data_IF_312679070569
#
_entry.id   IF_312679070569
#
_cell.length_a   1.000
_cell.length_b   1.000
_cell.length_c   1.000
_cell.angle_alpha   90.00
_cell.angle_beta   90.00
_cell.angle_gamma   90.00
#
_symmetry.space_group_name_H-M   'P 1'
#
loop_
_entity.id
_entity.type
_entity.pdbx_description
1 polymer ?
#
# COMPACT_ATOMS: atom_id res chain seq x y z
N UNK A 1 15.23 15.69 29.09
CA UNK A 1 14.42 13.90 28.54
C UNK A 1 15.67 13.65 27.45
N UNK A 2 15.51 14.98 26.14
CA UNK A 2 16.38 14.48 24.75
C UNK A 2 17.28 13.04 24.68
N UNK A 3 18.35 13.31 25.41
CA UNK A 3 19.45 12.49 26.13
C UNK A 3 19.40 11.12 26.19
N UNK A 4 18.62 10.90 27.39
CA UNK A 4 18.28 9.74 27.71
C UNK A 4 17.09 8.83 26.82
N UNK A 5 16.75 9.48 25.65
CA UNK A 5 15.88 8.46 24.97
C UNK A 5 16.99 7.75 24.10
N UNK A 6 17.80 9.00 23.41
CA UNK A 6 18.86 8.10 22.55
C UNK A 6 19.57 7.42 22.94
N UNK A 7 19.90 7.05 24.26
CA UNK A 7 20.77 6.03 24.80
C UNK A 7 19.94 4.81 24.95
N UNK A 8 19.04 4.46 24.69
CA UNK A 8 17.64 3.56 25.24
C UNK A 8 17.82 3.43 23.61
N UNK A 9 17.86 3.70 22.63
CA UNK A 9 17.90 2.81 20.97
C UNK A 9 18.85 2.09 20.35
N UNK A 10 20.05 2.55 21.19
CA UNK A 10 21.36 2.08 20.31
C UNK A 10 21.35 0.62 20.58
N UNK A 11 21.01 -0.37 21.60
CA UNK A 11 20.68 -1.33 21.51
C UNK A 11 19.99 -2.26 20.66
N UNK A 12 18.97 -1.58 20.25
CA UNK A 12 17.72 -2.26 19.10
C UNK A 12 18.83 -2.15 17.73
N UNK A 13 19.53 -0.94 17.49
CA UNK A 13 20.00 -0.83 16.13
C UNK A 13 21.32 -1.49 16.28
N UNK A 14 21.97 -2.71 17.47
CA UNK A 14 23.02 -3.07 17.36
C UNK A 14 22.73 -4.60 17.30
N UNK A 15 21.52 -4.98 17.23
CA UNK A 15 21.04 -6.45 17.20
C UNK A 15 20.75 -6.69 15.79
N UNK A 16 19.87 -5.75 15.41
CA UNK A 16 19.52 -5.71 14.11
C UNK A 16 20.49 -5.48 12.94
N UNK A 17 21.73 -5.53 12.96
CA UNK A 17 22.71 -4.70 11.71
C UNK A 17 22.98 -5.98 10.69
N UNK A 18 22.28 -7.16 10.71
CA UNK A 18 22.54 -8.11 9.67
C UNK A 18 21.57 -8.97 8.47
N UNK A 19 21.40 -7.78 8.11
CA UNK A 19 20.01 -8.60 7.14
C UNK A 19 20.80 -7.37 5.86
N UNK A 20 21.36 -8.36 4.92
CA UNK A 20 20.83 -7.79 2.92
C UNK A 20 20.61 -8.88 2.46
N UNK A 21 20.58 -8.64 1.16
CA UNK A 21 19.75 -9.10 0.06
C UNK A 21 18.24 -9.62 -0.20
N UNK A 22 17.26 -8.55 -0.48
CA UNK A 22 16.54 -9.26 -2.20
C UNK A 22 15.75 -8.09 -1.97
N UNK A 23 15.62 -7.90 -3.73
CA UNK A 23 15.04 -7.09 -4.27
C UNK A 23 13.72 -6.86 -5.03
N UNK A 24 12.50 -6.29 -4.92
CA UNK A 24 11.74 -6.13 -6.28
C UNK A 24 10.31 -6.92 -5.97
N UNK A 25 9.17 -6.76 -6.02
CA UNK A 25 8.17 -5.95 -6.66
C UNK A 25 6.45 -5.89 -5.46
N UNK A 26 6.31 -4.74 -6.07
CA UNK A 26 4.55 -3.97 -5.87
C UNK A 26 4.16 -4.21 -6.84
N UNK A 27 2.50 -4.46 -6.31
CA UNK A 27 1.65 -3.62 -6.50
C UNK A 27 0.05 -4.86 -5.96
N UNK A 28 -0.46 -3.77 -5.66
CA UNK A 28 -2.13 -4.05 -5.16
C UNK A 28 -2.42 -4.70 -3.68
N UNK A 29 -2.52 -4.36 -2.86
CA UNK A 29 -3.70 -4.30 -1.59
C UNK A 29 -4.14 -2.88 -0.74
N UNK A 30 -5.16 -2.69 -1.33
CA UNK A 30 -6.33 -1.89 -0.90
C UNK A 30 -7.79 -2.67 -0.59
N UNK A 31 -7.88 -3.42 -0.21
CA UNK A 31 -8.79 -3.71 0.16
C UNK A 31 -9.29 -4.47 2.18
N UNK A 32 -9.67 -4.41 2.98
CA UNK A 32 -9.67 -4.98 4.33
C UNK A 32 -8.96 -6.53 4.49
N UNK A 33 -8.65 -6.21 6.00
CA UNK A 33 -8.09 -7.16 6.74
C UNK A 33 -9.88 -8.13 6.94
N UNK A 34 -9.99 -9.53 7.11
CA UNK A 34 -10.41 -10.22 7.32
C UNK A 34 -9.64 -11.68 7.72
N UNK A 35 -9.87 -12.39 9.15
CA UNK A 35 -9.32 -13.19 9.60
C UNK A 35 -8.54 -14.65 8.94
N UNK A 36 -7.37 -15.04 8.62
CA UNK A 36 -7.08 -16.66 8.35
C UNK A 36 -7.49 -17.34 10.07
N UNK A 37 -8.08 -18.48 10.11
CA UNK A 37 -7.77 -19.34 11.05
C UNK A 37 -7.90 -20.99 10.12
N UNK A 38 -6.96 -21.78 9.97
CA UNK A 38 -7.00 -23.44 9.98
C UNK A 38 -6.13 -23.64 11.02
N UNK A 39 -6.96 -24.53 11.77
CA UNK A 39 -6.33 -25.86 12.63
C UNK A 39 -7.07 -26.81 12.43
N UNK A 40 -6.28 -27.81 12.13
CA UNK A 40 -6.62 -29.43 12.24
C UNK A 40 -5.91 -29.82 13.43
N UNK A 41 -6.72 -30.68 14.64
CA UNK A 41 -6.06 -32.08 15.10
C UNK A 41 -7.63 -32.55 16.13
N UNK A 42 -7.63 -33.58 15.73
CA UNK A 42 -7.77 -34.92 16.70
C UNK A 42 -8.17 -34.89 18.03
N UNK A 43 -9.49 -35.01 18.67
CA UNK A 43 -9.54 -36.03 19.15
C UNK A 43 -9.94 -36.65 20.97
N UNK A 44 -10.98 -36.83 20.98
CA UNK A 44 -11.67 -37.51 21.99
C UNK A 44 -12.79 -36.73 23.33
N UNK A 45 -13.40 -36.82 23.29
CA UNK A 45 -14.55 -36.98 24.52
C UNK A 45 -15.18 -35.70 25.02
N UNK A 46 -16.64 -35.67 25.36
CA UNK A 46 -16.96 -35.35 26.39
C UNK A 46 -18.39 -34.45 25.79
N UNK A 47 -19.51 -34.63 25.91
CA UNK A 47 -20.96 -33.87 25.73
C UNK A 47 -21.37 -32.69 26.38
N UNK A 48 -21.20 -31.71 25.48
CA UNK A 48 -22.51 -30.68 25.83
C UNK A 48 -21.53 -29.84 24.61
N UNK A 49 -22.53 -28.85 23.76
CA UNK A 49 -22.08 -27.81 22.77
C UNK A 49 -22.76 -27.96 21.58
N UNK A 50 -24.54 -28.13 21.37
CA UNK A 50 -24.87 -28.15 19.90
C UNK A 50 -25.22 -26.46 19.58
N UNK A 51 -24.97 -25.86 20.37
CA UNK A 51 -25.37 -23.95 20.09
C UNK A 51 -24.24 -23.62 19.44
N UNK A 52 -22.80 -23.73 19.79
CA UNK A 52 -21.65 -22.88 19.51
C UNK A 52 -21.36 -23.51 18.13
N UNK A 53 -21.40 -25.33 17.83
CA UNK A 53 -20.99 -25.52 16.50
C UNK A 53 -22.45 -24.97 15.53
N UNK A 54 -23.59 -24.79 15.46
CA UNK A 54 -24.40 -23.61 15.00
C UNK A 54 -23.96 -22.42 14.73
N UNK A 55 -23.40 -22.08 15.25
CA UNK A 55 -22.97 -20.21 15.05
C UNK A 55 -21.62 -20.48 14.08
N UNK A 56 -20.94 -21.74 13.95
CA UNK A 56 -19.85 -21.61 13.32
C UNK A 56 -20.19 -22.00 12.56
N UNK A 57 -20.88 -23.15 11.98
CA UNK A 57 -21.91 -23.79 10.84
C UNK A 57 -22.30 -22.51 9.96
N UNK A 58 -23.11 -21.62 10.82
CA UNK A 58 -23.44 -20.23 9.85
C UNK A 58 -22.74 -19.41 9.51
N UNK A 59 -21.47 -18.71 10.31
CA UNK A 59 -20.79 -17.98 9.88
C UNK A 59 -19.72 -18.59 9.15
N UNK A 60 -19.41 -19.48 8.98
CA UNK A 60 -18.43 -20.42 7.86
C UNK A 60 -19.41 -20.81 6.51
N UNK A 61 -20.60 -20.42 6.62
CA UNK A 61 -21.85 -20.39 5.57
C UNK A 61 -21.73 -18.99 4.92
N UNK A 62 -22.03 -18.41 5.57
CA UNK A 62 -21.75 -16.82 5.33
C UNK A 62 -20.13 -15.93 4.75
N UNK A 63 -19.21 -16.75 5.01
CA UNK A 63 -17.76 -16.64 4.93
C UNK A 63 -17.74 -16.89 3.59
N UNK A 64 -18.04 -18.26 3.19
CA UNK A 64 -18.07 -19.13 1.89
C UNK A 64 -19.10 -18.53 0.80
N UNK A 65 -20.31 -18.06 0.88
CA UNK A 65 -21.11 -17.44 0.23
C UNK A 65 -20.54 -15.94 -0.64
N UNK A 66 -19.83 -15.24 0.43
CA UNK A 66 -18.98 -14.11 0.36
C UNK A 66 -17.98 -14.39 -0.64
N UNK A 67 -16.97 -15.21 -0.46
CA UNK A 67 -16.11 -15.74 -1.04
C UNK A 67 -16.50 -16.18 -2.86
N UNK A 68 -17.90 -16.99 -2.93
CA UNK A 68 -18.33 -17.29 -3.59
C UNK A 68 -18.68 -15.86 -4.67
N UNK A 69 -19.05 -15.19 -4.05
CA UNK A 69 -20.15 -14.04 -4.76
C UNK A 69 -18.63 -13.67 -5.55
N UNK A 70 -18.10 -12.78 -4.76
CA UNK A 70 -16.66 -12.00 -4.76
C UNK A 70 -15.67 -12.84 -6.33
N UNK A 71 -15.53 -13.98 -6.02
CA UNK A 71 -14.65 -15.20 -7.29
C UNK A 71 -15.79 -14.72 -8.52
N UNK A 72 -17.06 -14.85 -8.38
CA UNK A 72 -18.10 -14.93 -9.31
C UNK A 72 -17.92 -13.35 -10.26
N UNK A 73 -18.16 -12.19 -9.26
CA UNK A 73 -17.82 -11.01 -10.03
C UNK A 73 -16.83 -11.10 -10.93
N UNK A 74 -15.21 -11.41 -10.10
CA UNK A 74 -14.05 -11.49 -10.44
C UNK A 74 -13.58 -12.43 -12.32
N UNK A 75 -14.88 -13.06 -11.71
CA UNK A 75 -14.59 -14.21 -13.05
C UNK A 75 -15.33 -13.52 -14.35
N UNK A 76 -16.51 -13.06 -14.15
CA UNK A 76 -17.27 -11.78 -14.58
C UNK A 76 -16.42 -10.74 -15.43
N UNK A 77 -15.33 -10.02 -14.67
CA UNK A 77 -14.44 -9.25 -14.96
C UNK A 77 -12.93 -9.88 -16.46
N UNK A 78 -12.73 -11.03 -15.58
CA UNK A 78 -11.84 -11.79 -16.33
C UNK A 78 -12.96 -12.32 -17.71
N UNK A 79 -14.00 -12.52 -18.13
CA UNK A 79 -14.65 -13.32 -19.11
C UNK A 79 -14.35 -12.27 -20.06
N UNK A 80 -15.27 -11.00 -19.61
CA UNK A 80 -15.19 -9.68 -20.01
C UNK A 80 -13.65 -9.32 -20.68
N UNK A 81 -12.74 -10.00 -20.20
CA UNK A 81 -11.52 -9.14 -20.57
C UNK A 81 -10.89 -10.30 -21.96
N UNK A 82 -11.18 -11.51 -21.66
CA UNK A 82 -10.25 -12.49 -22.59
C UNK A 82 -11.36 -13.10 -23.54
N UNK A 83 -12.87 -12.36 -23.88
CA UNK A 83 -13.58 -12.98 -25.63
C UNK A 83 -13.30 -11.41 -26.41
N UNK A 84 -12.23 -10.90 -26.04
CA UNK A 84 -12.03 -9.74 -27.20
C UNK A 84 -10.73 -10.09 -27.90
N UNK A 85 -10.21 -11.20 -27.66
CA UNK A 85 -8.45 -11.75 -28.31
C UNK A 85 -8.64 -12.69 -29.63
N UNK A 86 -9.61 -13.00 -29.97
CA UNK A 86 -10.18 -14.22 -30.96
C UNK A 86 -10.88 -13.84 -32.34
N UNK A 87 -10.04 -12.86 -32.53
CA UNK A 87 -10.47 -12.32 -34.35
C UNK A 87 -9.09 -12.11 -34.79
N UNK A 88 -8.36 -13.09 -36.04
CA UNK A 88 -7.58 -12.32 -36.84
C UNK A 88 -6.37 -13.57 -36.39
N UNK A 89 -6.48 -14.89 -36.87
CA UNK A 89 -5.44 -15.76 -37.02
C UNK A 89 -5.33 -15.22 -39.12
N UNK A 90 -4.47 -15.03 -39.56
CA UNK A 90 -4.06 -15.27 -41.00
C UNK A 90 -4.22 -16.87 -41.25
N UNK A 91 -4.54 -17.63 -41.96
CA UNK A 91 -3.69 -18.42 -43.07
C UNK A 91 -2.69 -18.60 -43.49
N UNK A 92 -1.86 -19.11 -43.47
CA UNK A 92 -0.63 -19.28 -44.25
C UNK A 92 -0.62 -20.16 -45.53
N UNK A 93 -0.18 -19.23 -46.46
CA UNK A 93 0.26 -19.61 -47.63
C UNK A 93 1.24 -18.98 -48.63
N UNK A 94 2.52 -19.84 -48.83
CA UNK A 94 3.05 -19.54 -49.86
C UNK A 94 3.91 -17.80 -50.30
N UNK A 95 4.91 -18.24 -50.49
CA UNK A 95 6.06 -17.33 -50.92
C UNK A 95 6.72 -16.26 -50.47
N UNK A 96 8.24 -16.65 -50.27
CA UNK A 96 9.18 -15.71 -49.93
C UNK A 96 9.18 -14.38 -51.10
N UNK A 97 9.62 -13.26 -50.51
CA UNK A 97 11.07 -12.49 -50.72
C UNK A 97 10.81 -11.39 -49.82
N UNK A 98 12.19 -10.83 -49.13
CA UNK A 98 12.59 -9.08 -48.94
C UNK A 98 11.72 -8.14 -49.18
N UNK A 99 11.79 -7.92 -47.79
CA UNK A 99 12.46 -6.23 -47.21
C UNK A 99 11.84 -6.13 -46.29
N UNK A 100 13.26 -5.05 -45.21
CA UNK A 100 13.34 -4.14 -44.62
C UNK A 100 12.01 -4.41 -42.88
N UNK A 101 13.18 -4.77 -42.20
CA UNK A 101 13.30 -3.33 -40.81
C UNK A 101 12.77 -1.76 -41.11
N UNK A 102 10.99 -1.63 -40.38
CA UNK A 102 10.83 -0.23 -39.86
C UNK A 102 9.10 -0.15 -39.41
N UNK A 103 9.44 0.76 -38.11
CA UNK A 103 8.04 0.75 -37.43
C UNK A 103 7.33 0.16 -36.20
N UNK A 104 8.05 0.47 -35.04
CA UNK A 104 7.30 0.21 -34.17
C UNK A 104 6.69 1.88 -34.17
N UNK A 105 5.99 2.25 -34.75
CA UNK A 105 5.35 3.67 -34.34
C UNK A 105 3.90 3.77 -35.14
N UNK A 106 2.78 3.24 -34.72
CA UNK A 106 1.82 3.36 -35.58
C UNK A 106 -0.06 2.24 -34.16
N UNK A 107 -0.16 3.53 -33.21
CA UNK A 107 -1.28 2.95 -32.62
C UNK A 107 -1.91 4.57 -32.25
N UNK A 108 -1.40 5.14 -32.23
CA UNK A 108 -1.77 6.90 -31.55
C UNK A 108 -2.65 7.51 -32.65
N UNK A 109 -2.76 6.97 -33.84
CA UNK A 109 -3.81 7.62 -34.39
C UNK A 109 -5.52 7.17 -34.55
N UNK A 110 -5.22 5.51 -33.67
CA UNK A 110 -6.69 5.18 -33.68
C UNK A 110 -7.97 6.00 -32.44
N UNK A 111 -6.47 6.43 -31.21
CA UNK A 111 -7.56 6.93 -30.49
C UNK A 111 -8.57 8.10 -30.58
N UNK A 112 -7.83 9.03 -31.49
CA UNK A 112 -8.49 9.95 -31.87
C UNK A 112 -9.87 9.95 -33.06
N UNK A 113 -9.57 9.00 -33.88
CA UNK A 113 -10.48 8.44 -34.31
C UNK A 113 -11.65 8.20 -33.90
N UNK A 114 -11.13 7.14 -32.82
CA UNK A 114 -12.36 6.77 -31.87
C UNK A 114 -13.10 7.45 -31.17
N UNK A 115 -12.54 8.34 -30.67
CA UNK A 115 -12.95 10.01 -29.69
C UNK A 115 -13.55 10.80 -31.13
N UNK A 116 -13.54 10.78 -32.16
CA UNK A 116 -13.97 11.31 -32.76
C UNK A 116 -15.31 10.85 -33.76
N UNK A 117 -15.27 9.11 -33.12
CA UNK A 117 -16.53 8.58 -33.57
C UNK A 117 -17.09 8.89 -32.33
N UNK A 118 -16.99 8.49 -31.21
CA UNK A 118 -17.89 8.84 -30.14
C UNK A 118 -18.89 10.03 -30.14
N UNK A 119 -18.02 11.28 -30.30
CA UNK A 119 -18.42 12.67 -30.63
C UNK A 119 -19.80 12.55 -31.66
N UNK A 120 -19.28 12.20 -32.61
CA UNK A 120 -20.34 11.89 -33.80
C UNK A 120 -21.39 11.16 -33.44
N UNK A 121 -21.38 9.48 -32.54
CA UNK A 121 -22.29 9.01 -31.99
C UNK A 121 -23.46 9.82 -30.67
N UNK A 122 -22.74 10.64 -30.05
CA UNK A 122 -23.18 11.45 -28.82
C UNK A 122 -24.09 12.34 -29.79
N UNK A 123 -23.32 13.42 -30.95
CA UNK A 123 -24.53 14.09 -31.41
C UNK A 123 -25.41 13.80 -32.22
N UNK A 124 -25.59 12.27 -32.99
CA UNK A 124 -26.10 11.94 -33.44
C UNK A 124 -27.43 11.36 -32.56
N UNK A 125 -27.15 10.33 -31.47
CA UNK A 125 -28.10 9.58 -30.77
C UNK A 125 -28.40 9.99 -29.32
N UNK A 126 -28.78 11.39 -29.44
CA UNK A 126 -28.77 12.47 -28.01
C UNK A 126 -29.99 11.84 -27.43
N UNK A 127 -30.44 10.83 -27.72
CA UNK A 127 -31.41 10.42 -26.17
C UNK A 127 -30.86 10.80 -24.99
N UNK A 128 -31.92 11.17 -24.26
CA UNK A 128 -31.04 11.66 -22.61
C UNK A 128 -30.64 10.53 -21.66
N UNK A 129 -31.21 9.40 -21.95
CA UNK A 129 -31.27 7.77 -21.32
C UNK A 129 -29.83 7.20 -21.80
N UNK A 130 -28.91 7.41 -22.99
CA UNK A 130 -27.69 6.70 -23.42
C UNK A 130 -26.54 8.05 -22.81
N UNK A 131 -26.21 9.21 -22.37
CA UNK A 131 -25.33 10.33 -22.06
C UNK A 131 -24.55 9.48 -21.05
N UNK A 132 -24.79 9.25 -19.97
CA UNK A 132 -24.33 8.71 -19.10
C UNK A 132 -23.13 7.14 -19.29
N UNK A 133 -23.75 6.49 -20.52
CA UNK A 133 -23.11 5.10 -20.55
C UNK A 133 -21.87 5.28 -21.17
N UNK A 134 -22.12 6.15 -22.46
CA UNK A 134 -21.02 6.80 -23.57
C UNK A 134 -19.92 7.67 -22.64
N UNK A 135 -20.82 8.53 -22.00
CA UNK A 135 -19.22 9.44 -21.00
C UNK A 135 -18.59 8.12 -19.94
N UNK A 136 -19.01 7.54 -19.71
CA UNK A 136 -18.38 6.77 -18.65
C UNK A 136 -17.39 5.49 -19.93
N UNK A 137 -17.87 5.24 -20.82
CA UNK A 137 -16.66 4.98 -21.84
C UNK A 137 -15.82 5.68 -22.40
N UNK A 138 -16.10 6.66 -22.24
CA UNK A 138 -15.63 8.27 -22.73
C UNK A 138 -13.86 8.19 -21.45
N UNK A 139 -14.56 8.14 -20.38
CA UNK A 139 -13.77 8.19 -19.36
C UNK A 139 -12.98 6.97 -18.94
N UNK A 140 -13.41 5.82 -19.55
CA UNK A 140 -12.56 4.76 -19.12
C UNK A 140 -11.64 4.76 -20.64
N UNK A 141 -11.67 5.31 -21.40
CA UNK A 141 -10.82 5.73 -22.66
C UNK A 141 -9.92 6.52 -22.44
N UNK A 142 -9.87 7.83 -22.10
CA UNK A 142 -9.45 8.87 -21.55
C UNK A 142 -8.48 8.58 -20.67
N UNK A 143 -8.70 7.35 -19.66
CA UNK A 143 -8.01 6.73 -18.53
C UNK A 143 -6.99 6.04 -19.03
N UNK A 144 -6.86 5.52 -19.98
CA UNK A 144 -6.03 4.46 -20.41
C UNK A 144 -5.42 5.86 -21.74
N UNK A 145 -5.64 6.62 -22.42
CA UNK A 145 -5.02 7.27 -23.27
C UNK A 145 -3.89 8.27 -22.79
N UNK A 146 -2.59 8.17 -22.47
CA UNK A 146 -1.78 9.43 -22.04
C UNK A 146 -1.64 10.50 -23.30
N UNK A 147 -2.64 10.61 -23.88
CA UNK A 147 -2.63 11.49 -25.51
C UNK A 147 -3.04 12.95 -24.80
N UNK A 148 -2.23 13.85 -24.59
CA UNK A 148 -2.66 15.28 -24.53
C UNK A 148 -3.67 15.81 -25.04
N UNK A 149 -4.07 15.70 -26.62
CA UNK A 149 -4.94 15.85 -27.65
C UNK A 149 -5.92 15.71 -27.89
N UNK A 150 -6.60 14.97 -26.59
CA UNK A 150 -8.19 13.92 -26.42
C UNK A 150 -8.53 15.52 -24.95
N UNK A 151 -7.34 16.24 -24.47
CA UNK A 151 -7.89 17.08 -23.30
C UNK A 151 -9.01 18.26 -24.38
N UNK A 152 -8.67 19.03 -25.35
CA UNK A 152 -9.62 20.25 -26.06
C UNK A 152 -11.12 19.12 -26.26
N UNK A 153 -11.05 17.93 -26.96
CA UNK A 153 -11.75 16.77 -27.27
C UNK A 153 -12.93 16.52 -25.92
N UNK A 154 -12.61 16.46 -25.21
CA UNK A 154 -12.72 16.06 -23.62
C UNK A 154 -13.73 16.99 -23.24
N UNK A 155 -13.18 18.25 -23.46
CA UNK A 155 -13.74 19.76 -22.95
C UNK A 155 -15.38 19.78 -23.98
N UNK A 156 -14.74 19.85 -25.16
CA UNK A 156 -16.02 20.32 -26.25
C UNK A 156 -16.66 19.14 -25.72
N UNK A 157 -16.87 17.73 -25.18
CA UNK A 157 -17.93 16.75 -25.35
C UNK A 157 -18.45 16.90 -24.14
N UNK A 158 -17.89 17.51 -23.29
CA UNK A 158 -18.32 17.48 -21.52
C UNK A 158 -19.60 19.18 -21.79
N UNK A 159 -18.71 19.98 -22.49
CA UNK A 159 -19.72 21.27 -22.77
C UNK A 159 -21.21 21.16 -23.56
N UNK A 160 -20.83 19.84 -24.62
CA UNK A 160 -22.26 19.42 -25.04
C UNK A 160 -22.89 18.45 -24.33
N UNK A 161 -22.34 17.87 -23.60
CA UNK A 161 -23.39 17.16 -22.55
C UNK A 161 -24.02 17.75 -21.47
N UNK A 162 -24.04 18.82 -21.84
CA UNK A 162 -23.86 19.73 -20.34
C UNK A 162 -25.61 19.92 -19.78
N UNK A 163 -25.89 19.11 -18.61
CA UNK A 163 -26.75 18.97 -18.11
C UNK A 163 -26.30 19.94 -16.84
N UNK A 164 -26.90 20.14 -16.08
CA UNK A 164 -26.31 21.22 -14.87
C UNK A 164 -25.81 19.97 -13.34
N UNK A 165 -26.00 18.87 -14.12
CA UNK A 165 -25.06 17.59 -13.23
C UNK A 165 -24.36 16.86 -13.36
N UNK A 166 -23.54 17.71 -14.79
CA UNK A 166 -22.43 16.62 -15.21
C UNK A 166 -21.62 18.00 -15.38
N UNK A 167 -21.60 19.10 -15.26
CA UNK A 167 -20.13 19.77 -15.01
C UNK A 167 -19.83 20.26 -13.79
N UNK A 168 -20.23 19.51 -12.79
CA UNK A 168 -19.56 19.43 -11.29
C UNK A 168 -18.94 18.46 -10.63
N UNK A 169 -18.88 17.34 -11.44
CA UNK A 169 -18.21 16.08 -10.31
C UNK A 169 -17.22 15.16 -10.73
N UNK A 170 -16.98 15.06 -12.24
CA UNK A 170 -16.35 13.96 -13.14
C UNK A 170 -15.48 14.43 -14.03
N UNK A 171 -15.58 15.16 -14.85
CA UNK A 171 -14.74 16.33 -15.56
C UNK A 171 -13.84 16.84 -15.28
N UNK A 172 -13.83 17.49 -14.57
CA UNK A 172 -12.43 18.53 -13.84
C UNK A 172 -11.27 17.26 -13.00
N UNK A 173 -11.81 16.59 -12.28
CA UNK A 173 -11.58 15.52 -11.96
C UNK A 173 -10.47 14.59 -12.85
N UNK A 174 -11.36 13.59 -13.96
CA UNK A 174 -10.32 13.07 -14.95
C UNK A 174 -9.59 14.31 -15.90
N UNK A 175 -9.87 15.19 -16.08
CA UNK A 175 -8.81 16.33 -16.75
C UNK A 175 -7.42 16.49 -15.71
N UNK A 176 -7.90 16.87 -14.82
CA UNK A 176 -6.67 17.08 -13.43
C UNK A 176 -5.70 15.50 -13.51
N UNK A 177 -6.31 14.19 -13.48
CA UNK A 177 -5.56 13.13 -13.61
C UNK A 177 -4.62 13.44 -14.77
N UNK A 178 -5.31 13.42 -16.05
CA UNK A 178 -4.79 13.42 -17.07
C UNK A 178 -3.40 14.90 -17.26
N UNK A 179 -4.00 15.90 -16.64
CA UNK A 179 -3.05 16.90 -16.25
C UNK A 179 -1.90 15.97 -16.46
N UNK A 180 -2.05 15.54 -14.73
CA UNK A 180 -1.10 15.24 -14.27
C UNK A 180 0.16 13.61 -14.20
N UNK A 181 -0.84 13.14 -15.42
CA UNK A 181 0.10 12.09 -15.88
C UNK A 181 1.07 12.72 -16.85
N UNK A 182 0.48 13.59 -17.59
CA UNK A 182 1.30 14.56 -18.32
C UNK A 182 2.50 15.29 -18.14
N UNK A 183 2.70 15.04 -16.70
CA UNK A 183 3.62 16.09 -15.63
C UNK A 183 3.51 17.55 -15.58
N UNK A 184 1.87 18.18 -15.86
CA UNK A 184 1.78 19.28 -15.65
C UNK A 184 1.13 19.35 -14.40
N UNK A 185 2.37 19.42 -13.31
CA UNK A 185 1.54 19.42 -12.15
C UNK A 185 0.96 20.42 -11.42
N UNK A 186 0.99 21.60 -11.97
CA UNK A 186 0.88 23.34 -11.64
C UNK A 186 -0.78 23.13 -12.07
N UNK A 187 -1.27 23.24 -13.29
CA UNK A 187 -2.13 22.70 -14.19
C UNK A 187 -3.34 22.02 -13.20
N UNK A 188 -2.60 20.23 -12.74
CA UNK A 188 -2.99 19.70 -11.86
C UNK A 188 -3.37 20.03 -11.21
N UNK A 189 -3.30 20.26 -9.96
CA UNK A 189 -3.67 20.79 -8.70
C UNK A 189 -4.29 21.73 -8.82
N UNK A 190 -3.99 23.00 -9.99
CA UNK A 190 -4.96 24.41 -9.52
C UNK A 190 -6.45 23.94 -10.35
N UNK A 191 -6.89 22.66 -10.91
CA UNK A 191 -7.80 21.96 -11.39
C UNK A 191 -8.74 21.27 -10.04
N UNK A 192 -7.28 20.06 -9.59
CA UNK A 192 -8.01 19.60 -8.39
C UNK A 192 -8.51 20.75 -7.17
N UNK A 193 -7.83 21.71 -6.97
CA UNK A 193 -8.37 22.77 -6.05
C UNK A 193 -9.62 23.55 -6.46
N UNK A 194 -9.64 24.45 -8.04
CA UNK A 194 -11.28 24.59 -7.91
C UNK A 194 -12.16 23.70 -8.03
N UNK A 195 -11.84 22.13 -8.11
CA UNK A 195 -12.67 21.60 -8.55
C UNK A 195 -13.24 20.96 -6.78
N UNK A 196 -12.23 20.90 -5.94
CA UNK A 196 -12.16 20.71 -4.43
C UNK A 196 -12.93 21.89 -3.74
N UNK A 197 -12.89 23.10 -4.46
CA UNK A 197 -13.68 24.17 -3.41
C UNK A 197 -15.12 23.83 -3.82
N UNK A 198 -15.40 24.01 -5.28
CA UNK A 198 -17.04 24.02 -5.70
C UNK A 198 -17.48 22.81 -5.43
N UNK A 199 -16.96 21.69 -5.06
CA UNK A 199 -17.94 20.10 -4.91
C UNK A 199 -17.40 19.43 -4.11
N UNK A 200 -18.45 19.96 -2.27
CA UNK A 200 -17.99 19.40 -1.36
C UNK A 200 -18.02 17.48 -1.59
N UNK A 201 -18.76 17.31 -1.82
CA UNK A 201 -19.14 15.36 -2.41
C UNK A 201 -18.01 14.57 -2.57
N UNK A 202 -17.35 15.61 -3.55
CA UNK A 202 -16.12 14.30 -4.10
C UNK A 202 -14.90 14.83 -3.28
N UNK A 203 -14.85 15.35 -2.72
CA UNK A 203 -13.32 15.88 -1.57
C UNK A 203 -12.58 15.14 -1.03
N UNK A 204 -13.55 13.76 -0.80
CA UNK A 204 -13.11 12.26 -0.44
C UNK A 204 -12.28 11.86 -1.28
N UNK A 205 -12.71 11.55 -2.52
CA UNK A 205 -12.52 11.00 -3.84
C UNK A 205 -11.05 12.01 -3.92
N UNK A 206 -11.18 12.95 -4.42
CA UNK A 206 -9.63 13.52 -4.65
C UNK A 206 -8.66 13.83 -3.50
N UNK A 207 -8.77 13.62 -2.64
CA UNK A 207 -7.81 13.26 -1.44
C UNK A 207 -7.20 11.58 -1.72
N UNK A 208 -8.14 11.33 -2.10
CA UNK A 208 -7.69 9.58 -2.62
C UNK A 208 -6.58 9.35 -3.83
N UNK A 209 -6.89 10.45 -4.50
CA UNK A 209 -6.28 10.30 -5.67
C UNK A 209 -4.91 11.36 -5.88
N UNK A 210 -4.55 11.99 -5.01
CA UNK A 210 -3.48 12.80 -4.38
C UNK A 210 -2.79 12.37 -3.72
N UNK A 211 -2.94 11.07 -2.68
CA UNK A 211 -2.57 10.26 -2.03
C UNK A 211 -2.05 9.47 -3.14
N UNK A 212 -2.41 9.16 -4.16
CA UNK A 212 -1.96 7.93 -4.91
C UNK A 212 -0.86 8.54 -6.30
N UNK A 213 -1.15 9.73 -6.68
CA UNK A 213 -0.37 10.68 -6.88
C UNK A 213 0.41 11.00 -6.36
N UNK A 214 0.97 12.26 -5.18
CA UNK A 214 2.13 11.93 -4.48
C UNK A 214 3.10 11.22 -3.93
N UNK A 215 2.57 10.37 -3.61
CA UNK A 215 3.52 9.18 -3.97
C UNK A 215 4.19 8.38 -4.77
N UNK A 216 3.42 8.70 -6.03
CA UNK A 216 3.93 8.19 -6.81
C UNK A 216 4.80 9.47 -7.48
N UNK A 217 4.47 10.75 -7.62
CA UNK A 217 5.52 11.77 -7.73
C UNK A 217 6.60 12.11 -7.41
N UNK A 218 6.54 11.42 -5.71
CA UNK A 218 7.51 11.54 -4.68
C UNK A 218 8.52 10.60 -4.82
N UNK A 219 8.35 9.29 -5.66
CA UNK A 219 8.69 8.34 -5.66
C UNK A 219 9.58 8.20 -7.02
N UNK A 220 9.38 8.74 -8.09
CA UNK A 220 9.60 9.15 -9.54
C UNK A 220 10.01 10.32 -9.94
N UNK A 221 9.52 11.47 -9.50
CA UNK A 221 10.06 12.81 -10.32
C UNK A 221 10.88 13.35 -8.82
N UNK A 222 11.65 14.65 -9.84
CA UNK A 222 12.78 15.78 -8.96
C UNK A 222 12.23 16.03 -8.06
N UNK A 223 12.90 16.87 -6.72
CA UNK A 223 12.66 17.72 -5.95
C UNK A 223 11.92 18.80 -6.42
N UNK A 224 11.81 19.26 -6.98
CA UNK A 224 11.01 20.50 -7.62
C UNK A 224 9.63 20.37 -7.74
N UNK A 225 9.13 18.97 -8.48
CA UNK A 225 7.92 18.64 -7.93
C UNK A 225 7.56 18.05 -6.49
N UNK A 226 8.14 17.67 -5.84
CA UNK A 226 7.84 17.85 -3.95
C UNK A 226 7.48 19.40 -3.80
N UNK A 227 8.53 20.04 -4.02
CA UNK A 227 8.35 21.74 -3.60
C UNK A 227 6.65 22.38 -3.91
N UNK A 228 6.24 21.86 -5.34
CA UNK A 228 5.17 21.88 -5.34
C UNK A 228 3.90 21.53 -4.85
N UNK A 229 4.50 20.03 -4.33
CA UNK A 229 2.92 19.36 -3.76
C UNK A 229 2.96 20.04 -2.36
N UNK A 230 4.05 20.20 -1.63
CA UNK A 230 4.11 21.09 0.25
C UNK A 230 3.48 22.09 -0.34
N UNK A 231 4.18 22.93 -1.25
CA UNK A 231 3.32 24.01 -1.44
C UNK A 231 1.58 23.96 -1.69
N UNK A 232 1.25 23.35 -2.07
CA UNK A 232 0.07 23.21 -2.54
C UNK A 232 -0.96 22.47 -0.99
N UNK A 233 -0.18 21.24 -0.44
CA UNK A 233 -0.58 20.71 0.85
C UNK A 233 -0.86 22.13 1.69
N UNK A 234 0.31 22.87 1.71
CA UNK A 234 0.12 24.19 2.78
C UNK A 234 -1.28 25.54 2.17
N UNK A 235 -0.80 25.38 1.21
CA UNK A 235 -2.27 25.60 0.95
C UNK A 235 -3.58 25.64 1.53
N UNK A 236 -4.26 23.80 1.85
CA UNK A 236 -5.14 23.24 2.01
C UNK A 236 -5.13 23.65 4.04
N UNK A 237 -3.46 23.33 4.49
CA UNK A 237 -3.25 23.68 5.96
C UNK A 237 -4.06 25.08 6.05
N UNK A 238 -3.57 26.20 5.55
CA UNK A 238 -3.91 27.13 5.34
C UNK A 238 -5.49 27.58 5.48
N UNK A 239 -5.94 27.13 4.88
CA UNK A 239 -7.52 27.74 4.14
C UNK A 239 -8.67 26.65 5.18
N UNK A 240 -7.97 25.39 5.23
CA UNK A 240 -9.02 25.18 5.84
C UNK A 240 -8.73 24.03 7.07
N UNK A 241 -7.48 24.61 7.83
CA UNK A 241 -7.01 23.76 8.94
C UNK A 241 -6.98 22.20 8.70
N UNK A 242 -6.69 21.46 7.82
CA UNK A 242 -6.64 20.39 6.85
C UNK A 242 -5.52 19.39 6.80
N UNK A 243 -5.13 19.03 7.64
CA UNK A 243 -3.15 18.30 7.57
C UNK A 243 -3.68 17.21 6.39
N UNK A 244 -4.51 16.39 6.01
CA UNK A 244 -5.08 15.10 5.53
C UNK A 244 -3.75 15.28 3.87
N UNK A 245 -3.83 16.37 3.23
CA UNK A 245 -2.74 16.13 2.45
C UNK A 245 -1.39 16.26 2.88
N UNK A 246 -0.78 16.96 3.83
CA UNK A 246 0.24 16.90 4.50
C UNK A 246 0.88 16.01 4.68
N UNK A 247 -0.03 15.31 5.03
CA UNK A 247 0.14 13.88 5.90
C UNK A 247 0.77 12.21 5.28
N UNK A 248 -0.09 13.07 3.78
CA UNK A 248 0.39 12.04 2.57
C UNK A 248 1.68 12.23 1.92
N UNK A 249 1.73 13.68 1.72
CA UNK A 249 3.08 14.21 1.82
C UNK A 249 4.68 13.05 2.53
N UNK A 250 3.87 13.76 4.00
CA UNK A 250 4.77 13.28 5.03
C UNK A 250 5.12 11.99 4.87
N UNK A 251 4.06 10.76 4.48
CA UNK A 251 4.06 9.40 4.52
C UNK A 251 4.77 8.87 3.50
N UNK A 252 4.90 9.42 2.08
CA UNK A 252 5.13 9.26 1.31
C UNK A 252 7.05 9.90 1.26
N UNK A 253 7.36 10.58 1.94
CA UNK A 253 8.61 11.23 2.04
C UNK A 253 9.63 10.74 2.95
N UNK A 254 8.53 10.00 4.01
CA UNK A 254 9.27 9.25 4.86
C UNK A 254 9.34 8.03 4.63
N UNK A 255 9.18 7.80 3.65
CA UNK A 255 9.02 5.98 3.07
C UNK A 255 9.56 6.04 2.02
N UNK A 256 10.38 7.20 1.70
CA UNK A 256 11.25 7.55 0.13
C UNK A 256 12.64 6.88 0.87
N UNK A 257 13.16 6.12 0.12
CA UNK A 257 14.86 6.10 -0.28
C UNK A 257 15.65 6.91 0.25
N UNK A 258 15.50 7.94 -0.46
CA UNK A 258 16.08 9.71 -0.32
C UNK A 258 16.67 10.09 0.72
N UNK A 259 17.70 10.33 1.59
CA UNK A 259 17.33 10.87 2.79
C UNK A 259 17.34 12.41 3.17
N UNK A 260 16.98 13.15 1.58
CA UNK A 260 16.98 14.18 1.53
C UNK A 260 15.34 14.78 1.94
N UNK A 261 14.63 13.18 1.37
CA UNK A 261 12.90 13.45 1.61
C UNK A 261 12.75 12.73 2.99
N UNK A 262 13.43 12.62 3.86
CA UNK A 262 13.41 12.04 5.05
C UNK A 262 13.82 13.48 5.68
N UNK A 263 14.73 14.21 5.34
CA UNK A 263 14.78 14.80 6.09
C UNK A 263 13.22 16.09 6.16
N UNK A 264 12.62 15.94 4.60
CA UNK A 264 11.94 16.98 4.61
C UNK A 264 10.90 16.47 5.59
N UNK A 265 10.67 15.46 5.62
CA UNK A 265 9.43 14.38 6.25
C UNK A 265 9.52 14.71 7.74
N UNK A 266 11.28 15.42 8.53
CA UNK A 266 11.25 15.62 10.05
C UNK A 266 10.64 17.26 10.30
N UNK A 267 11.04 17.68 9.20
CA UNK A 267 10.74 19.50 8.84
C UNK A 267 9.85 19.64 9.00
N UNK A 268 8.88 18.49 8.69
CA UNK A 268 7.53 18.41 8.20
C UNK A 268 6.56 18.51 9.66
N UNK A 269 6.93 17.79 10.18
CA UNK A 269 6.73 17.05 12.10
C UNK A 269 7.02 18.32 12.27
N UNK A 270 8.20 18.82 12.15
CA UNK A 270 8.72 19.90 13.70
C UNK A 270 7.37 21.26 13.40
N UNK A 271 7.97 21.38 12.33
CA UNK A 271 6.87 23.04 11.66
C UNK A 271 5.78 22.49 11.83
N UNK A 272 4.62 21.89 11.84
CA UNK A 272 3.89 21.75 11.82
C UNK A 272 2.50 20.85 13.06
N UNK A 273 2.66 21.07 14.48
CA UNK A 273 2.29 20.35 15.37
C UNK A 273 1.52 19.50 15.11
N UNK A 274 0.03 20.12 15.04
CA UNK A 274 -1.00 19.34 14.56
C UNK A 274 -1.19 18.37 13.05
N UNK A 275 0.20 17.83 12.10
CA UNK A 275 0.50 17.32 11.42
C UNK A 275 0.86 15.97 12.11
N UNK A 276 1.20 15.86 13.51
CA UNK A 276 1.14 14.47 14.25
C UNK A 276 0.58 13.71 14.70
N UNK A 277 -1.29 14.61 14.93
CA UNK A 277 -2.40 13.88 15.02
C UNK A 277 -3.04 13.15 13.69
N UNK A 278 -2.42 13.85 12.30
CA UNK A 278 -2.72 12.49 11.46
C UNK A 278 -1.32 11.89 10.93
N UNK A 279 -0.45 12.21 11.15
CA UNK A 279 0.57 10.75 11.74
C UNK A 279 -0.08 9.66 12.19
N UNK A 280 -0.30 9.80 13.67
CA UNK A 280 -0.89 8.55 14.36
C UNK A 280 -1.41 7.83 14.00
N UNK A 281 -2.65 8.54 13.02
CA UNK A 281 -3.80 7.69 12.46
C UNK A 281 -2.89 6.92 11.23
N UNK A 282 -1.61 6.86 10.75
CA UNK A 282 -0.86 6.14 9.64
C UNK A 282 0.32 5.55 10.49
N UNK A 283 0.58 5.42 11.32
CA UNK A 283 1.15 4.48 12.31
C UNK A 283 1.45 2.97 11.82
N UNK A 284 -0.15 2.36 12.08
CA UNK A 284 -0.22 1.24 11.87
C UNK A 284 -0.20 0.84 10.82
N UNK A 285 -0.93 1.54 9.39
CA UNK A 285 -0.63 0.82 8.36
C UNK A 285 0.77 0.80 7.86
N UNK A 286 1.80 2.30 8.10
CA UNK A 286 3.32 2.33 7.79
C UNK A 286 3.84 1.01 8.42
N UNK A 287 3.81 0.47 9.62
CA UNK A 287 4.60 -0.56 10.40
C UNK A 287 3.96 -2.01 9.72
N UNK A 288 2.64 -2.18 9.36
CA UNK A 288 2.04 -3.42 9.07
C UNK A 288 2.64 -3.92 7.40
N UNK A 289 2.19 -2.84 6.40
CA UNK A 289 3.32 -2.46 4.87
C UNK A 289 5.04 -2.92 5.03
N UNK A 290 5.27 -2.04 5.74
CA UNK A 290 6.74 -2.28 5.94
C UNK A 290 7.24 -3.75 6.73
N UNK A 291 6.66 -4.35 7.50
CA UNK A 291 6.81 -5.45 8.52
C UNK A 291 6.85 -6.58 7.09
N UNK A 292 5.33 -6.38 6.21
CA UNK A 292 5.20 -7.72 5.86
C UNK A 292 6.39 -7.62 4.43
N UNK A 293 7.11 -6.25 3.63
CA UNK A 293 7.83 -5.63 2.73
C UNK A 293 9.31 -6.48 3.66
N UNK A 294 9.40 -6.90 4.68
CA UNK A 294 10.59 -7.36 5.72
C UNK A 294 11.76 -5.72 5.34
N UNK A 295 11.12 -4.56 5.64
CA UNK A 295 11.71 -3.22 5.37
C UNK A 295 11.41 -2.81 7.08
N UNK A 296 12.51 -3.65 7.79
CA UNK A 296 12.65 -3.38 9.50
C UNK A 296 13.01 -2.05 9.83
N UNK A 297 14.28 -1.20 9.16
CA UNK A 297 14.89 -0.13 8.92
C UNK A 297 13.77 1.11 9.03
N UNK A 298 12.47 0.68 7.80
CA UNK A 298 11.71 1.69 8.32
C UNK A 298 10.36 2.06 9.46
N UNK A 299 10.61 0.61 10.01
CA UNK A 299 9.67 0.61 11.58
C UNK A 299 10.68 1.30 13.08
N UNK A 300 11.83 1.08 12.41
CA UNK A 300 13.00 1.32 13.56
C UNK A 300 13.12 3.02 13.33
N UNK A 301 12.65 3.42 12.43
CA UNK A 301 13.19 4.92 12.27
C UNK A 301 11.60 5.68 12.50
N UNK A 302 10.42 5.02 11.82
CA UNK A 302 9.16 5.21 13.01
C UNK A 302 9.30 5.47 14.06
N UNK A 303 9.77 3.75 14.70
CA UNK A 303 9.78 3.92 16.12
C UNK A 303 10.29 5.27 16.79
N UNK A 304 11.65 5.85 16.07
CA UNK A 304 12.90 6.93 16.87
C UNK A 304 11.43 8.20 16.71
N UNK A 305 10.96 8.29 15.63
CA UNK A 305 10.36 9.32 15.42
C UNK A 305 8.78 9.47 16.41
N UNK A 306 8.31 8.59 16.69
CA UNK A 306 7.17 8.54 17.28
C UNK A 306 7.87 8.51 19.39
N UNK A 307 9.19 8.20 19.64
CA UNK A 307 9.70 8.18 20.52
C UNK A 307 10.05 9.74 20.82
N UNK A 308 10.61 10.45 19.91
CA UNK A 308 11.20 11.70 19.77
C UNK A 308 9.88 12.46 19.87
N UNK A 309 9.21 12.50 19.80
CA UNK A 309 7.39 13.04 20.08
C UNK A 309 6.85 12.41 21.17
N UNK A 310 7.38 11.97 21.69
CA UNK A 310 6.12 11.23 23.19
C UNK A 310 4.78 10.84 22.67
N UNK A 311 5.04 9.74 21.23
CA UNK A 311 3.70 9.10 20.96
C UNK A 311 3.69 7.70 21.94
N UNK A 312 3.27 7.86 22.72
CA UNK A 312 3.17 6.32 23.51
C UNK A 312 2.27 5.30 23.08
N UNK A 313 0.90 5.41 22.74
CA UNK A 313 -0.07 4.69 22.47
C UNK A 313 0.99 4.16 20.79
N UNK A 314 1.17 4.70 19.90
CA UNK A 314 1.54 4.10 19.14
C UNK A 314 2.92 3.63 18.97
N UNK A 315 3.64 4.56 19.63
CA UNK A 315 4.58 3.40 20.01
C UNK A 315 4.45 1.75 20.05
N UNK A 316 3.79 1.98 21.12
CA UNK A 316 3.68 0.43 21.69
C UNK A 316 2.83 -0.66 20.84
N UNK A 317 2.02 0.01 19.88
CA UNK A 317 2.02 -1.02 18.88
C UNK A 317 2.39 -1.19 17.91
N UNK A 318 3.37 -0.19 17.29
CA UNK A 318 4.78 -0.54 16.63
C UNK A 318 5.49 -1.58 17.69
N UNK A 319 6.05 -1.26 18.63
CA UNK A 319 7.05 -2.57 19.64
C UNK A 319 5.99 -3.72 19.86
N UNK A 320 4.91 -4.22 19.78
CA UNK A 320 3.85 -5.45 19.83
C UNK A 320 4.41 -5.60 18.28
N UNK A 321 3.95 -5.17 17.29
CA UNK A 321 3.67 -5.80 15.73
C UNK A 321 5.47 -5.92 15.69
N UNK A 322 6.59 -5.21 15.85
CA UNK A 322 7.52 -5.61 15.77
C UNK A 322 7.79 -7.41 16.44
N UNK A 323 7.44 -7.65 17.69
CA UNK A 323 7.46 -8.55 18.69
C UNK A 323 6.79 -9.67 17.65
N UNK A 324 5.78 -9.83 17.26
CA UNK A 324 4.87 -10.43 16.75
C UNK A 324 6.03 -10.80 15.26
N UNK A 325 6.37 -10.25 14.59
CA UNK A 325 7.15 -10.03 13.76
C UNK A 325 8.40 -10.69 13.70
N UNK A 326 9.29 -10.52 14.45
CA UNK A 326 10.31 -11.40 15.23
C UNK A 326 10.08 -12.82 16.01
N UNK A 327 8.98 -12.80 16.38
CA UNK A 327 8.33 -14.09 16.76
C UNK A 327 8.56 -15.23 15.62
N UNK A 328 7.67 -14.48 14.40
CA UNK A 328 7.19 -15.43 13.39
C UNK A 328 8.48 -15.85 12.56
N UNK A 329 9.39 -14.67 12.28
CA UNK A 329 10.83 -15.27 11.68
C UNK A 329 12.23 -16.18 13.20
N UNK A 330 11.27 -16.35 14.44
CA UNK A 330 11.87 -17.41 15.14
C UNK A 330 13.03 -16.59 15.71
N UNK A 331 13.32 -15.26 15.52
CA UNK A 331 14.53 -14.67 15.89
C UNK A 331 14.66 -14.18 17.33
N UNK A 332 15.05 -15.07 18.29
CA UNK A 332 15.03 -15.10 20.06
C UNK A 332 15.78 -13.99 20.23
N UNK A 333 16.97 -13.61 20.08
CA UNK A 333 17.78 -12.34 20.00
C UNK A 333 16.46 -11.26 20.07
N UNK A 334 16.17 -10.79 18.93
CA UNK A 334 15.38 -9.86 18.45
C UNK A 334 14.14 -10.01 19.70
N UNK A 335 13.67 -10.84 19.44
CA UNK A 335 12.73 -10.92 21.06
C UNK A 335 12.77 -10.89 21.81
N UNK A 336 13.97 -11.05 22.76
CA UNK A 336 15.03 -10.49 23.96
C UNK A 336 14.91 -9.49 23.90
N UNK A 337 15.81 -7.96 22.77
CA UNK A 337 15.85 -6.98 22.58
C UNK A 337 14.48 -6.16 22.92
N UNK A 338 13.54 -6.45 22.28
CA UNK A 338 12.29 -5.88 22.31
C UNK A 338 11.39 -5.73 23.67
N UNK A 339 11.45 -7.08 24.12
CA UNK A 339 10.99 -7.16 25.50
C UNK A 339 11.71 -6.39 26.71
N UNK A 340 13.44 -6.62 26.52
CA UNK A 340 14.04 -5.49 27.24
C UNK A 340 13.32 -3.90 26.90
N UNK A 341 13.40 -3.86 25.87
CA UNK A 341 12.98 -2.32 25.74
C UNK A 341 11.19 -1.63 25.75
N UNK A 342 10.28 -2.61 26.22
CA UNK A 342 9.18 -2.87 26.29
C UNK A 342 9.18 -2.57 27.82
N UNK A 343 10.20 -3.56 28.49
CA UNK A 343 10.72 -2.97 30.35
C UNK A 343 10.67 -1.51 30.29
N UNK A 344 12.21 -1.38 29.37
CA UNK A 344 12.73 0.35 29.61
C UNK A 344 11.90 1.32 29.41
N UNK A 345 10.41 1.08 28.51
CA UNK A 345 9.17 2.06 27.87
C UNK A 345 8.15 1.90 28.71
N UNK A 346 7.96 0.86 29.73
CA UNK A 346 7.02 0.52 30.59
C UNK A 346 5.94 0.55 29.63
N UNK A 347 6.02 -0.72 28.74
CA UNK A 347 4.79 -1.21 27.33
C UNK A 347 4.94 -2.72 27.66
N UNK A 348 3.38 -2.74 28.29
CA UNK A 348 3.09 -4.21 28.54
C UNK A 348 3.10 -5.20 27.17
N UNK A 349 3.42 -6.06 26.88
CA UNK A 349 3.25 -7.36 26.15
C UNK A 349 1.71 -7.64 26.46
N UNK A 350 1.48 -8.45 25.73
CA UNK A 350 -0.07 -9.01 25.49
C UNK A 350 0.38 -10.34 26.30
N UNK A 351 -0.52 -11.27 26.70
CA UNK A 351 -0.98 -12.68 27.52
C UNK A 351 -0.19 -13.91 26.16
N UNK A 352 -0.82 -13.23 24.80
CA UNK A 352 -0.55 -14.32 24.04
C UNK A 352 1.04 -14.26 23.50
N UNK A 353 1.24 -12.72 23.17
CA UNK A 353 2.83 -12.80 23.16
C UNK A 353 3.81 -12.78 24.16
N UNK A 354 3.22 -12.98 25.14
CA UNK A 354 4.27 -13.99 26.40
C UNK A 354 4.71 -14.78 26.72
N UNK A 355 3.05 -15.84 26.37
CA UNK A 355 3.34 -17.47 25.90
C UNK A 355 4.03 -17.71 24.59
N UNK A 356 3.98 -16.76 23.55
CA UNK A 356 4.64 -16.93 22.35
C UNK A 356 6.06 -16.80 22.82
N UNK A 357 6.85 -15.99 23.61
CA UNK A 357 7.75 -15.87 23.80
C UNK A 357 8.59 -17.11 24.42
N UNK A 358 7.77 -17.07 25.45
CA UNK A 358 8.37 -18.74 26.62
C UNK A 358 8.22 -19.65 26.16
N UNK A 359 7.23 -20.16 24.73
CA UNK A 359 7.33 -20.98 23.47
C UNK A 359 8.58 -21.22 22.97
N UNK A 360 9.14 -19.59 22.21
CA UNK A 360 10.41 -19.78 21.59
C UNK A 360 11.35 -20.05 22.87
N UNK A 361 11.54 -19.18 23.92
CA UNK A 361 12.88 -19.56 25.05
C UNK A 361 12.99 -21.27 25.33
N UNK A 362 11.98 -21.82 25.66
CA UNK A 362 11.99 -23.42 25.41
C UNK A 362 12.71 -24.01 24.23
N UNK A 363 12.33 -23.61 23.32
CA UNK A 363 12.87 -24.42 21.76
C UNK A 363 13.67 -24.19 21.68
N UNK A 364 14.62 -22.98 21.96
CA UNK A 364 15.71 -22.76 21.56
C UNK A 364 16.87 -23.16 22.63
N UNK A 365 16.39 -23.49 24.20
CA UNK A 365 17.45 -23.89 25.04
C UNK A 365 17.25 -25.80 24.76
N UNK A 366 16.37 -26.36 24.06
CA UNK A 366 15.98 -27.29 23.69
C UNK A 366 17.21 -27.71 22.87
N UNK A 367 17.35 -26.61 21.02
CA UNK A 367 18.32 -26.67 20.35
C UNK A 367 19.38 -26.75 20.68
N UNK A 368 20.14 -25.95 21.74
CA UNK A 368 21.21 -25.58 22.37
C UNK A 368 21.53 -26.86 23.44
N UNK A 369 20.68 -27.82 23.80
CA UNK A 369 21.06 -28.88 24.54
C UNK A 369 21.56 -29.92 23.48
N UNK A 370 20.59 -30.12 22.40
CA UNK A 370 20.63 -31.01 21.11
C UNK A 370 21.87 -30.69 20.50
N UNK A 371 22.60 -29.51 20.29
CA UNK A 371 23.63 -28.82 19.73
C UNK A 371 25.26 -29.62 20.51
N UNK A 372 24.71 -29.32 22.10
CA UNK A 372 26.01 -29.73 23.06
C UNK A 372 25.84 -31.19 23.25
N UNK A 373 24.69 -32.07 22.82
CA UNK A 373 24.86 -33.26 22.92
C UNK A 373 25.75 -33.85 21.24
N UNK A 374 24.85 -33.21 20.59
CA UNK A 374 25.52 -33.63 19.15
C UNK A 374 27.04 -33.68 19.30
N UNK A 375 27.80 -33.00 19.51
CA UNK A 375 29.17 -32.36 19.92
C UNK A 375 29.93 -33.37 20.77
N UNK A 376 29.02 -33.33 21.94
CA UNK A 376 29.95 -34.68 22.76
C UNK A 376 29.91 -36.02 22.05
N UNK A 377 28.94 -36.35 21.37
CA UNK A 377 29.51 -37.66 20.70
C UNK A 377 30.25 -38.23 19.45
N UNK A 378 30.26 -36.96 18.99
CA UNK A 378 31.62 -36.86 17.72
C UNK A 378 33.00 -36.79 17.88
N UNK A 379 33.34 -36.70 19.48
CA UNK A 379 34.67 -36.78 19.90
C UNK A 379 34.49 -38.47 20.43
N UNK A 380 35.89 -39.19 19.02
CA UNK A 380 36.16 -40.21 19.39
C UNK A 380 36.45 -40.51 21.05
N UNK A 381 36.04 -41.99 21.76
CA UNK A 381 36.23 -42.19 23.17
C UNK A 381 37.98 -42.31 22.75
N UNK A 382 38.68 -41.24 23.50
CA UNK A 382 40.08 -41.92 24.11
C UNK A 382 40.24 -42.90 24.91
N UNK A 383 41.22 -43.62 24.01
CA UNK A 383 41.56 -45.06 25.23
C UNK A 383 42.12 -44.61 26.23
N UNK A 384 41.04 -45.17 26.99
CA UNK A 384 41.51 -45.27 28.58
C UNK A 384 42.37 -46.55 28.99
N UNK A 385 43.77 -46.41 28.79
CA UNK A 385 44.29 -47.83 29.00
C UNK A 385 44.02 -47.65 30.84
N UNK A 386 43.47 -48.26 31.51
CA UNK A 386 43.79 -49.17 32.66
C UNK A 386 44.95 -49.59 32.46
N UNK A 387 46.34 -49.37 33.52
CA UNK A 387 47.36 -50.57 33.77
C UNK A 387 47.15 -50.55 35.08
N UNK A 388 46.53 -52.17 35.47
CA UNK A 388 46.66 -53.04 36.33
C UNK A 388 48.29 -53.35 36.73
#
# INVERSE_FOLDING_TARGET
MHNNCQRKVIPLLNSVSHWYNMKDYYLCYYCNFSVAAKKKKSGNTGCRDDEEEILDSFTDRLVQQKVIKWESVNNKIRISCSSRQKICQPQENGSNKQLSSQNTQESTTNTNEIVKHFLHECHKKATESKKPILLNDMHVHVRHSDNISVIPTIKDVSNILSSVEFKNRAHDLHLAQVMWRNGHFENALNLFWSTYEENLNIRKRIKCILQVNFADAINTKGEAVLVIIINFSKKFVKKYNDYTLLSYVWESCFLSKWHSDNQIASDLLEKYPKLKDNVQLRVHHITSVSLISHKIDVVQRLFEVLLKYDMKTQYELVLRSLFDYACSIRDFYACSAIVQSCSDLDVTLTDIQNSRFINLFCQDDARRGAKLFIKTWSTKPSKFSFKF
#
